data_IF_249016990943
#
_entry.id   IF_249016990943
#
_cell.length_a   1.000
_cell.length_b   1.000
_cell.length_c   1.000
_cell.angle_alpha   90.00
_cell.angle_beta   90.00
_cell.angle_gamma   90.00
#
_symmetry.space_group_name_H-M   'P 1'
#
loop_
_entity.id
_entity.type
_entity.pdbx_description
1 polymer ?
#
# COMPACT_ATOMS: atom_id res chain seq x y z
N UNK A 1 16.49 -54.94 4.72
CA UNK A 1 15.71 -53.66 5.35
C UNK A 1 14.90 -52.78 4.72
N UNK A 2 13.93 -52.09 3.54
CA UNK A 2 13.74 -51.66 3.04
C UNK A 2 14.11 -50.01 3.30
N UNK A 3 15.37 -49.65 2.54
CA UNK A 3 15.18 -47.83 3.03
C UNK A 3 14.14 -47.11 2.69
N UNK A 4 13.84 -46.82 3.80
CA UNK A 4 12.71 -45.60 3.30
C UNK A 4 13.34 -44.21 2.91
N UNK A 5 12.89 -44.12 1.65
CA UNK A 5 12.60 -43.09 0.58
C UNK A 5 13.00 -41.77 1.78
N UNK A 6 14.55 -40.63 1.59
CA UNK A 6 14.33 -39.38 2.40
C UNK A 6 13.02 -38.51 1.82
N UNK A 7 12.21 -38.54 1.01
CA UNK A 7 11.36 -37.79 0.68
C UNK A 7 10.17 -38.20 1.52
N UNK A 8 9.84 -39.88 2.16
CA UNK A 8 8.60 -40.20 2.77
C UNK A 8 9.11 -39.85 3.94
N UNK A 9 10.59 -39.86 4.90
CA UNK A 9 11.01 -39.27 5.88
C UNK A 9 10.53 -37.81 6.45
N UNK A 10 10.96 -37.03 5.16
CA UNK A 10 10.39 -35.66 5.10
C UNK A 10 8.67 -35.45 5.51
N UNK A 11 8.46 -35.64 4.36
CA UNK A 11 6.85 -36.30 4.43
C UNK A 11 6.45 -36.41 5.82
N UNK A 12 6.83 -37.39 6.14
CA UNK A 12 5.88 -37.63 7.95
C UNK A 12 6.85 -36.63 8.71
N UNK A 13 7.48 -36.65 9.12
CA UNK A 13 7.91 -35.13 10.03
C UNK A 13 7.43 -33.82 9.38
N UNK A 14 6.91 -33.51 8.43
CA UNK A 14 6.05 -32.13 8.48
C UNK A 14 4.60 -32.48 8.85
N UNK A 15 4.15 -33.80 9.02
CA UNK A 15 2.80 -33.32 9.49
C UNK A 15 2.65 -33.28 11.05
N UNK A 16 3.94 -33.17 11.85
CA UNK A 16 4.13 -32.81 13.31
C UNK A 16 4.78 -31.66 13.02
N UNK A 17 5.00 -30.72 12.52
CA UNK A 17 5.53 -29.53 12.08
C UNK A 17 4.43 -28.26 12.48
N UNK A 18 5.03 -27.21 12.98
CA UNK A 18 3.77 -25.87 12.78
C UNK A 18 3.85 -25.57 11.31
N UNK A 19 2.50 -25.13 10.99
CA UNK A 19 2.59 -24.40 9.69
C UNK A 19 3.32 -23.19 9.00
N UNK A 20 3.62 -22.79 8.17
CA UNK A 20 4.34 -21.75 8.54
C UNK A 20 3.63 -20.68 7.86
N UNK A 21 2.20 -20.80 7.45
CA UNK A 21 1.39 -20.02 7.10
C UNK A 21 0.69 -19.37 8.62
N UNK A 22 0.22 -18.16 8.10
CA UNK A 22 -0.38 -17.68 9.38
C UNK A 22 -2.14 -17.47 8.68
N UNK A 23 -3.01 -17.78 9.59
CA UNK A 23 -4.48 -17.52 9.61
C UNK A 23 -4.80 -16.08 9.21
N UNK A 24 -4.43 -15.52 8.10
CA UNK A 24 -5.35 -14.51 7.71
C UNK A 24 -6.95 -14.95 7.40
N UNK A 25 -7.69 -13.76 8.02
CA UNK A 25 -7.70 -12.59 8.35
C UNK A 25 -7.65 -12.76 9.89
N UNK A 26 -7.81 -13.80 10.42
CA UNK A 26 -8.18 -13.74 11.79
C UNK A 26 -6.97 -13.34 12.82
N UNK A 27 -5.69 -13.39 12.26
CA UNK A 27 -4.57 -13.16 13.07
C UNK A 27 -3.72 -12.11 11.86
N UNK A 28 -3.71 -10.97 11.72
CA UNK A 28 -3.26 -9.59 11.09
C UNK A 28 -1.73 -9.97 11.04
N UNK A 29 -0.93 -9.89 10.11
CA UNK A 29 0.25 -9.69 10.36
C UNK A 29 1.03 -8.77 11.18
N UNK A 30 2.12 -8.51 11.88
CA UNK A 30 2.42 -7.09 12.19
C UNK A 30 3.88 -7.20 10.91
N UNK A 31 2.70 -5.59 10.70
CA UNK A 31 3.48 -4.47 9.67
C UNK A 31 5.08 -4.23 9.94
N UNK A 32 6.20 -4.33 9.31
CA UNK A 32 7.30 -3.69 10.09
C UNK A 32 7.24 -2.32 9.58
N UNK A 33 8.19 -1.82 10.35
CA UNK A 33 8.29 -0.03 10.16
C UNK A 33 9.13 0.00 8.97
N UNK A 34 8.60 1.12 8.08
CA UNK A 34 9.12 1.43 6.83
C UNK A 34 8.45 0.58 5.48
N UNK A 35 7.31 0.12 5.86
CA UNK A 35 6.40 -0.47 5.00
C UNK A 35 5.61 0.47 4.07
N UNK A 36 5.96 -0.03 2.99
CA UNK A 36 5.46 1.08 1.63
C UNK A 36 4.08 0.57 1.45
N UNK A 37 2.56 0.94 2.53
CA UNK A 37 1.81 0.42 2.04
C UNK A 37 0.89 1.55 1.64
N UNK A 38 -0.84 2.34 1.53
CA UNK A 38 -1.54 3.42 1.28
C UNK A 38 -0.33 4.39 1.43
N UNK A 39 -0.57 5.35 0.56
CA UNK A 39 -0.26 6.66 0.01
C UNK A 39 -1.16 7.46 0.69
N UNK A 40 -0.94 8.42 2.01
CA UNK A 40 -1.13 9.23 3.12
C UNK A 40 -0.68 10.77 2.46
N UNK A 41 -1.69 11.35 1.76
CA UNK A 41 -1.41 12.89 1.35
C UNK A 41 -1.99 13.50 1.78
N UNK A 42 -1.64 15.07 2.77
CA UNK A 42 -1.37 15.99 3.21
C UNK A 42 -1.82 17.11 2.59
N UNK A 43 -2.89 17.48 2.22
CA UNK A 43 -3.26 18.63 1.48
C UNK A 43 -2.91 19.86 1.46
N UNK A 44 -2.99 20.10 2.89
CA UNK A 44 -2.13 21.44 3.94
C UNK A 44 -0.74 21.91 3.12
N UNK A 45 0.26 20.87 2.77
CA UNK A 45 1.63 20.71 2.77
C UNK A 45 1.80 20.78 1.31
N UNK A 46 0.87 20.77 0.37
CA UNK A 46 1.12 20.19 -0.89
C UNK A 46 0.53 21.83 -1.65
N UNK A 47 2.14 22.30 -2.28
CA UNK A 47 1.77 23.55 -3.36
C UNK A 47 1.53 23.33 -4.89
N UNK A 48 0.89 22.40 -5.16
CA UNK A 48 0.81 22.18 -6.48
C UNK A 48 1.86 22.03 -7.68
N UNK A 49 3.21 21.26 -7.11
CA UNK A 49 4.36 21.70 -8.44
C UNK A 49 4.47 20.86 -9.16
N UNK A 50 3.79 19.27 -9.23
CA UNK A 50 3.67 18.82 -10.32
C UNK A 50 4.75 17.45 -10.15
N UNK A 51 5.63 17.75 -9.41
CA UNK A 51 6.76 16.78 -9.55
C UNK A 51 6.25 15.42 -9.64
N UNK A 52 5.61 15.07 -8.18
CA UNK A 52 4.81 13.74 -8.01
C UNK A 52 4.29 12.91 -8.85
N UNK A 53 3.78 13.97 -9.84
CA UNK A 53 3.46 13.02 -11.02
C UNK A 53 3.97 13.36 -11.73
N UNK A 54 5.16 14.00 -12.39
CA UNK A 54 6.23 14.11 -13.36
C UNK A 54 6.64 12.78 -13.19
N UNK A 55 7.47 12.53 -11.55
CA UNK A 55 8.52 11.22 -11.42
C UNK A 55 7.71 10.09 -11.40
N UNK A 56 6.88 10.19 -11.35
CA UNK A 56 5.97 8.61 -10.90
C UNK A 56 5.95 7.42 -12.31
N UNK A 57 6.99 6.41 -12.00
CA UNK A 57 7.35 5.71 -13.57
C UNK A 57 6.12 5.21 -13.77
N UNK A 58 4.88 4.09 -13.31
CA UNK A 58 3.43 4.23 -13.40
C UNK A 58 2.63 5.42 -13.91
N UNK A 59 2.48 6.42 -13.99
CA UNK A 59 1.62 7.65 -14.33
C UNK A 59 0.91 7.43 -13.54
N UNK A 60 0.57 6.78 -12.39
CA UNK A 60 -0.27 6.41 -11.57
C UNK A 60 -0.90 7.70 -10.87
N UNK A 61 -0.22 9.24 -10.78
CA UNK A 61 -0.70 10.26 -10.52
C UNK A 61 -1.30 11.17 -11.53
N UNK A 62 -2.36 11.46 -11.20
CA UNK A 62 -2.68 12.72 -12.13
C UNK A 62 -2.64 14.54 -11.32
N UNK A 63 -2.66 15.59 -12.42
CA UNK A 63 -2.85 16.79 -11.11
C UNK A 63 -4.55 17.21 -11.80
N UNK A 64 -5.13 17.55 -10.64
CA UNK A 64 -6.41 17.70 -10.72
C UNK A 64 -6.65 19.22 -10.36
N UNK A 65 -7.35 19.89 -10.57
CA UNK A 65 -7.93 21.59 -10.27
C UNK A 65 -8.47 21.40 -8.90
N UNK A 66 -8.21 21.75 -7.91
CA UNK A 66 -9.73 21.71 -6.71
C UNK A 66 -9.27 22.87 -5.96
N UNK A 67 -10.38 23.80 -6.21
CA UNK A 67 -10.65 25.12 -5.60
C UNK A 67 -9.55 26.06 -6.46
N UNK A 68 -9.39 26.02 -7.26
CA UNK A 68 -8.12 26.62 -8.14
C UNK A 68 -6.51 26.50 -7.60
N UNK A 69 -6.49 25.43 -7.10
CA UNK A 69 -5.30 24.73 -6.74
C UNK A 69 -4.93 23.11 -7.65
N UNK A 70 -4.32 23.23 -8.32
CA UNK A 70 -3.21 21.47 -8.59
C UNK A 70 -3.13 20.81 -7.47
N UNK A 71 -3.75 19.72 -7.45
CA UNK A 71 -3.69 18.93 -6.39
C UNK A 71 -3.70 17.34 -6.95
N UNK A 72 -2.82 16.51 -6.30
CA UNK A 72 -2.42 14.87 -7.09
C UNK A 72 -3.62 14.04 -6.54
N UNK A 73 -4.00 13.74 -7.95
CA UNK A 73 -5.02 12.29 -7.70
C UNK A 73 -4.19 10.95 -7.88
N UNK A 74 -4.12 10.09 -7.12
CA UNK A 74 -3.93 9.35 -7.05
C UNK A 74 -4.81 7.74 -7.68
N UNK A 75 -4.31 6.86 -8.18
CA UNK A 75 -4.44 5.48 -9.01
C UNK A 75 -3.97 4.37 -8.11
N UNK A 76 -4.37 3.92 -7.09
CA UNK A 76 -3.85 2.86 -6.60
C UNK A 76 -3.88 1.52 -7.19
N UNK A 77 -4.70 1.36 -8.51
CA UNK A 77 -5.32 0.36 -9.94
C UNK A 77 -3.79 0.23 -10.05
N UNK A 78 -3.06 1.85 -10.85
CA UNK A 78 -2.18 1.73 -11.15
C UNK A 78 -0.42 1.36 -10.80
N UNK A 79 -0.20 2.18 -9.49
CA UNK A 79 0.27 2.64 -8.43
C UNK A 79 1.14 1.24 -8.01
N UNK A 80 2.62 1.19 -8.22
CA UNK A 80 3.21 -0.12 -7.84
C UNK A 80 4.03 0.52 -6.34
N UNK A 81 3.90 1.61 -5.88
CA UNK A 81 4.76 1.57 -4.50
C UNK A 81 5.81 1.76 -4.31
N UNK A 82 5.94 2.45 -5.43
CA UNK A 82 7.62 2.80 -5.09
C UNK A 82 8.26 3.62 -4.29
N UNK A 83 6.90 4.67 -4.07
CA UNK A 83 7.15 5.92 -3.29
C UNK A 83 8.40 7.18 -3.57
N UNK A 84 8.44 7.14 -4.83
CA UNK A 84 9.28 8.13 -5.53
C UNK A 84 8.94 9.44 -5.64
N UNK A 85 7.40 9.20 -5.40
CA UNK A 85 6.84 10.59 -5.75
C UNK A 85 6.56 11.31 -3.88
N UNK A 86 6.84 10.33 -2.80
CA UNK A 86 7.28 11.15 -1.95
C UNK A 86 8.56 11.50 -1.71
N UNK A 87 9.37 11.03 -2.43
CA UNK A 87 10.91 11.51 -2.09
C UNK A 87 11.16 12.88 -2.52
N UNK A 88 10.48 12.77 -3.79
CA UNK A 88 10.52 13.73 -4.84
C UNK A 88 9.67 15.29 -4.45
N UNK A 89 8.36 15.02 -3.25
CA UNK A 89 8.15 15.84 -2.43
C UNK A 89 8.55 17.16 -1.54
N UNK A 90 9.05 18.17 -1.95
CA UNK A 90 9.92 18.91 -1.07
C UNK A 90 8.98 19.57 -0.13
N UNK A 91 8.03 19.50 -0.02
CA UNK A 91 7.28 19.57 1.15
C UNK A 91 6.77 18.23 1.95
N UNK A 92 6.76 17.49 2.09
CA UNK A 92 7.03 16.02 2.31
C UNK A 92 5.22 15.65 2.83
N UNK A 93 4.52 15.94 1.84
CA UNK A 93 2.94 15.98 1.78
C UNK A 93 2.49 14.92 1.27
N UNK A 94 3.50 13.85 1.16
CA UNK A 94 3.21 12.58 0.95
C UNK A 94 3.74 11.30 1.83
N UNK A 95 3.29 10.98 2.38
CA UNK A 95 3.84 9.73 3.31
C UNK A 95 3.46 8.59 2.92
N UNK A 96 4.22 7.40 3.72
CA UNK A 96 3.64 5.62 3.58
C UNK A 96 2.61 5.66 4.55
N UNK A 97 2.10 4.40 4.85
CA UNK A 97 1.11 4.06 6.18
C UNK A 97 1.29 2.49 5.91
N UNK A 98 1.43 2.12 7.07
CA UNK A 98 1.24 0.32 7.05
C UNK A 98 -0.07 -0.50 6.74
N UNK A 99 -1.06 0.78 5.80
CA UNK A 99 -1.95 -0.02 5.34
C UNK A 99 -1.78 -0.63 3.99
N UNK A 100 -2.07 -2.05 4.07
CA UNK A 100 -2.09 -2.92 3.33
C UNK A 100 -3.27 -3.89 2.57
N UNK A 101 -4.51 -3.75 2.66
CA UNK A 101 -5.64 -4.59 2.82
C UNK A 101 -6.10 -3.32 1.27
N UNK A 102 -5.95 -3.55 0.19
CA UNK A 102 -6.53 -2.38 -0.46
C UNK A 102 -7.40 -3.00 -1.76
N UNK A 103 -7.37 -4.24 -1.12
CA UNK A 103 -8.46 -4.91 -2.07
C UNK A 103 -10.00 -4.43 -2.42
N UNK A 104 -10.40 -4.34 -3.65
CA UNK A 104 -11.92 -3.90 -4.12
C UNK A 104 -12.34 -4.20 -5.31
N UNK A 105 -13.53 -4.58 -5.11
CA UNK A 105 -14.65 -4.92 -6.44
C UNK A 105 -14.34 -3.81 -7.73
N UNK A 106 -14.29 -2.58 -6.96
CA UNK A 106 -14.18 -1.59 -7.97
C UNK A 106 -13.05 -0.93 -7.95
N UNK A 107 -12.75 -0.22 -9.01
CA UNK A 107 -11.45 0.44 -9.11
C UNK A 107 -11.42 2.26 -8.25
N UNK A 108 -13.33 2.28 -8.65
CA UNK A 108 -12.86 3.81 -8.14
C UNK A 108 -12.93 4.24 -6.92
N UNK A 109 -12.67 2.61 -5.81
CA UNK A 109 -12.57 2.86 -4.75
C UNK A 109 -10.79 2.89 -4.48
N UNK A 110 -10.10 2.30 -5.84
CA UNK A 110 -8.43 2.32 -5.83
C UNK A 110 -7.99 4.08 -6.12
N UNK A 111 -9.14 4.85 -5.91
CA UNK A 111 -8.63 6.51 -6.51
C UNK A 111 -8.27 6.97 -4.88
N UNK A 112 -7.17 7.69 -4.70
CA UNK A 112 -7.23 8.98 -3.21
C UNK A 112 -7.42 10.20 -4.04
N UNK A 113 -8.74 10.78 -3.70
CA UNK A 113 -9.12 11.78 -3.92
C UNK A 113 -7.86 12.79 -2.96
N UNK A 114 -7.70 14.32 -3.64
CA UNK A 114 -7.24 15.44 -2.62
C UNK A 114 -8.63 15.88 -1.83
N UNK A 115 -9.10 15.40 -1.04
CA UNK A 115 -9.51 15.83 0.21
C UNK A 115 -8.59 16.00 1.62
N UNK A 116 -9.61 17.05 2.30
CA UNK A 116 -9.30 17.35 3.87
C UNK A 116 -9.66 16.60 4.41
N UNK A 117 -9.05 15.07 4.52
CA UNK A 117 -9.50 13.99 5.42
C UNK A 117 -7.68 14.08 6.69
N UNK A 118 -8.64 14.84 7.70
CA UNK A 118 -7.90 14.55 9.18
C UNK A 118 -7.46 13.01 8.98
N UNK A 119 -5.92 12.78 9.94
CA UNK A 119 -5.54 11.56 9.80
C UNK A 119 -6.68 10.73 10.98
N UNK A 120 -7.49 10.12 10.43
CA UNK A 120 -8.50 9.18 11.04
C UNK A 120 -8.18 7.67 10.90
N UNK A 121 -7.16 7.15 12.02
CA UNK A 121 -6.80 5.99 11.96
C UNK A 121 -7.94 5.02 12.31
N UNK A 122 -8.40 4.14 11.14
CA UNK A 122 -9.87 3.53 11.12
C UNK A 122 -10.71 3.47 10.52
N UNK A 123 -10.47 3.36 9.60
CA UNK A 123 -11.59 2.80 8.65
C UNK A 123 -11.87 1.27 8.40
N UNK A 124 -12.71 0.54 8.74
CA UNK A 124 -13.51 -0.87 8.29
C UNK A 124 -13.83 -0.21 7.03
N UNK A 125 -13.42 -1.12 6.22
CA UNK A 125 -13.85 -1.62 4.71
C UNK A 125 -14.58 -2.36 4.70
N UNK A 126 -16.08 -2.53 4.54
CA UNK A 126 -17.22 -3.81 4.95
C UNK A 126 -17.08 -4.47 3.15
#
# INVERSE_FOLDING_TARGET
MARVSPILREVLAHIFKKPATQKYPEVKPKVPSGFRGKQIFNISLCIGCGLCSRDCPAKAIEMVDVEGKMRPLFHLDRCIFCYQCAESCPRGAIKSSEIFELASASKSNLVVKPKEESVDGGGTVI
#
